data_IF_340750095728
#
_entry.id   IF_340750095728
#
_cell.length_a   1.000
_cell.length_b   1.000
_cell.length_c   1.000
_cell.angle_alpha   90.00
_cell.angle_beta   90.00
_cell.angle_gamma   90.00
#
_symmetry.space_group_name_H-M   'P 1'
#
loop_
_entity.id
_entity.type
_entity.pdbx_description
1 polymer ?
#
# COMPACT_ATOMS: atom_id res chain seq x y z
N UNK A 1 25.89 -7.08 -8.68
CA UNK A 1 25.05 -5.72 -8.25
C UNK A 1 23.76 -5.64 -8.76
N UNK A 2 23.46 -6.50 -9.91
CA UNK A 2 21.58 -6.09 -10.70
C UNK A 2 21.06 -6.64 -9.88
N UNK A 3 21.44 -7.89 -9.32
CA UNK A 3 20.25 -8.88 -8.54
C UNK A 3 19.27 -7.95 -7.36
N UNK A 4 20.42 -7.03 -6.31
CA UNK A 4 19.19 -6.78 -5.28
C UNK A 4 18.49 -5.59 -5.52
N UNK A 5 18.79 -4.69 -6.91
CA UNK A 5 18.22 -3.62 -7.39
C UNK A 5 16.80 -4.67 -7.85
N UNK A 6 16.84 -5.74 -9.12
CA UNK A 6 16.16 -6.33 -8.87
C UNK A 6 14.92 -6.70 -7.87
N UNK A 7 15.26 -7.49 -6.76
CA UNK A 7 14.49 -8.11 -5.59
C UNK A 7 13.92 -6.76 -5.01
N UNK A 8 14.35 -5.60 -4.56
CA UNK A 8 13.96 -4.92 -4.08
C UNK A 8 12.82 -4.17 -5.35
N UNK A 9 12.93 -3.47 -6.34
CA UNK A 9 11.93 -3.15 -6.73
C UNK A 9 10.73 -4.10 -7.30
N UNK A 10 11.05 -5.19 -6.93
CA UNK A 10 10.10 -6.68 -7.52
C UNK A 10 9.36 -6.66 -5.87
N UNK A 11 10.27 -6.58 -4.78
CA UNK A 11 9.21 -6.83 -3.42
C UNK A 11 8.35 -5.38 -3.70
N UNK A 12 8.50 -4.31 -3.85
CA UNK A 12 7.85 -2.80 -3.78
C UNK A 12 6.52 -3.19 -4.61
N UNK A 13 7.11 -3.69 -6.06
CA UNK A 13 6.10 -3.86 -7.32
C UNK A 13 4.77 -4.58 -6.61
N UNK A 14 5.21 -5.61 -5.68
CA UNK A 14 4.25 -6.50 -5.28
C UNK A 14 3.58 -6.01 -4.43
N UNK A 15 3.77 -5.04 -3.21
CA UNK A 15 3.12 -4.38 -2.19
C UNK A 15 2.14 -3.46 -2.92
N UNK A 16 2.96 -2.45 -3.80
CA UNK A 16 2.28 -1.77 -4.57
C UNK A 16 0.59 -2.33 -5.55
N UNK A 17 0.90 -3.17 -6.22
CA UNK A 17 -0.30 -4.38 -6.84
C UNK A 17 -1.27 -5.18 -5.46
N UNK A 18 -0.82 -4.98 -4.14
CA UNK A 18 -1.89 -6.13 -3.45
C UNK A 18 -2.25 -4.58 -2.86
N UNK A 19 -1.41 -3.46 -2.36
CA UNK A 19 -2.38 -2.09 -1.66
C UNK A 19 -3.89 -1.29 -2.51
N UNK A 20 -3.10 -1.87 -4.19
CA UNK A 20 -4.16 -1.35 -4.56
C UNK A 20 -5.14 -2.12 -4.90
N UNK A 21 -5.40 -3.69 -4.71
CA UNK A 21 -6.38 -4.67 -4.66
C UNK A 21 -7.55 -4.31 -3.36
N UNK A 22 -6.53 -4.42 -2.09
CA UNK A 22 -7.24 -3.61 -0.63
C UNK A 22 -7.49 -2.50 -0.83
N UNK A 23 -7.23 -1.90 -1.34
CA UNK A 23 -7.52 0.16 -1.37
C UNK A 23 -9.24 -0.05 -2.30
N UNK A 24 -8.79 -0.99 -3.42
CA UNK A 24 -10.37 -1.06 -4.69
C UNK A 24 -11.35 -1.82 -3.52
N UNK A 25 -10.68 -2.67 -2.82
CA UNK A 25 -11.44 -3.49 -1.58
C UNK A 25 -12.27 -2.24 -0.31
N UNK A 26 -11.78 -1.14 -0.24
CA UNK A 26 -12.24 -0.25 1.06
C UNK A 26 -11.87 -1.08 2.16
N UNK A 27 -10.70 -1.41 2.26
CA UNK A 27 -9.94 -2.48 3.28
C UNK A 27 -8.85 -1.41 3.86
N UNK A 28 -9.17 -0.73 5.03
CA UNK A 28 -8.16 0.26 5.93
C UNK A 28 -7.39 -0.77 6.43
N UNK A 29 -6.16 0.51 6.23
CA UNK A 29 -5.03 -0.07 6.88
C UNK A 29 -4.95 -0.34 8.57
N UNK A 30 -5.59 0.00 8.63
CA UNK A 30 -5.97 -0.66 10.62
C UNK A 30 -6.51 -2.71 9.76
N UNK A 31 -7.44 -2.42 9.18
CA UNK A 31 -8.02 -3.82 8.93
C UNK A 31 -7.11 -4.93 8.32
N UNK A 32 -6.48 -4.45 7.11
CA UNK A 32 -5.51 -5.15 6.85
C UNK A 32 -4.09 -5.16 7.64
N UNK A 33 -3.81 -4.70 8.91
CA UNK A 33 -2.99 -5.22 9.70
C UNK A 33 -3.26 -6.06 10.74
N UNK A 34 -4.44 -6.56 10.80
CA UNK A 34 -5.18 -7.62 11.33
C UNK A 34 -5.88 -8.86 10.49
N UNK A 35 -5.40 -8.85 9.19
CA UNK A 35 -5.73 -9.51 8.55
C UNK A 35 -4.72 -10.84 8.53
N UNK A 36 -5.68 -12.02 8.76
CA UNK A 36 -4.85 -13.97 8.76
C UNK A 36 -4.17 -14.31 7.23
N UNK A 37 -3.38 -14.94 7.76
CA UNK A 37 -2.99 -15.68 6.46
C UNK A 37 -3.74 -16.23 5.57
N UNK A 38 -4.83 -16.69 5.61
CA UNK A 38 -5.81 -17.29 4.55
C UNK A 38 -6.02 -16.02 3.67
N UNK A 39 -6.41 -14.76 4.79
CA UNK A 39 -7.03 -13.78 3.69
C UNK A 39 -5.65 -13.01 2.86
N UNK A 40 -4.64 -13.18 3.40
CA UNK A 40 -3.79 -12.59 2.25
C UNK A 40 -3.37 -13.10 1.35
N UNK A 41 -3.47 -14.45 1.82
CA UNK A 41 -3.24 -15.78 0.05
C UNK A 41 -4.34 -14.88 -0.48
N UNK A 42 -5.84 -15.06 -0.33
CA UNK A 42 -6.77 -14.57 -1.84
C UNK A 42 -6.20 -13.63 -1.58
N UNK A 43 -6.52 -12.09 -1.23
CA UNK A 43 -6.01 -11.02 -2.04
C UNK A 43 -5.08 -10.91 -2.50
N UNK A 44 -3.45 -11.37 -2.28
CA UNK A 44 -2.83 -11.81 -2.96
C UNK A 44 -3.07 -12.89 -4.46
N UNK A 45 -3.75 -13.67 -4.49
CA UNK A 45 -4.41 -14.43 -5.86
C UNK A 45 -5.37 -13.36 -6.98
N UNK A 46 -5.95 -12.32 -5.82
CA UNK A 46 -6.54 -11.45 -6.48
C UNK A 46 -5.81 -10.63 -7.29
N UNK A 47 -4.61 -10.19 -6.67
CA UNK A 47 -3.39 -9.07 -7.35
C UNK A 47 -2.58 -9.40 -8.10
N UNK A 48 -2.70 -10.92 -8.35
CA UNK A 48 -2.18 -11.54 -9.38
C UNK A 48 -0.27 -11.83 -9.28
N UNK A 49 -0.46 -11.69 -7.75
CA UNK A 49 0.89 -12.11 -7.04
C UNK A 49 1.30 -13.21 -6.10
N UNK A 50 2.51 -13.48 -5.71
CA UNK A 50 2.86 -14.30 -5.08
C UNK A 50 2.32 -13.94 -3.65
N UNK A 51 1.79 -15.34 -2.84
CA UNK A 51 1.37 -14.66 -1.47
C UNK A 51 2.69 -14.20 -0.51
N UNK A 52 2.00 -12.72 -0.18
CA UNK A 52 3.29 -11.91 0.70
C UNK A 52 3.66 -12.50 1.73
N UNK A 53 5.33 -12.53 1.67
CA UNK A 53 5.63 -12.89 3.29
C UNK A 53 5.42 -11.72 4.32
N UNK A 54 5.84 -11.99 5.89
CA UNK A 54 5.90 -10.73 6.66
C UNK A 54 5.79 -8.79 6.30
N UNK A 55 7.40 -8.66 6.14
CA UNK A 55 7.87 -8.08 5.08
C UNK A 55 7.23 -7.16 3.98
N UNK A 56 6.54 -7.78 3.27
CA UNK A 56 5.63 -7.43 1.95
C UNK A 56 3.97 -7.06 2.73
N UNK A 57 3.83 -7.72 3.55
CA UNK A 57 2.55 -7.58 4.51
C UNK A 57 2.46 -6.49 5.23
N UNK A 58 3.97 -6.09 5.79
CA UNK A 58 4.03 -4.77 6.75
C UNK A 58 4.24 -3.49 5.22
N UNK A 59 5.03 -3.49 4.49
CA UNK A 59 5.26 -2.87 3.56
C UNK A 59 3.65 -2.53 2.57
N UNK A 60 2.94 -3.53 2.52
CA UNK A 60 1.76 -3.07 1.79
C UNK A 60 0.31 -2.39 2.58
N UNK A 61 0.45 -2.62 4.02
CA UNK A 61 -0.10 -1.79 5.45
C UNK A 61 0.25 -0.82 5.18
N UNK A 62 1.96 -0.51 5.05
CA UNK A 62 2.29 1.35 4.93
C UNK A 62 1.57 1.78 3.97
N UNK A 63 1.92 1.32 2.37
CA UNK A 63 1.30 1.81 1.17
C UNK A 63 0.23 2.21 1.34
N UNK A 64 -0.78 1.83 2.15
CA UNK A 64 -2.67 1.57 2.63
C UNK A 64 -2.47 2.81 2.99
N UNK A 65 -1.91 2.88 4.49
CA UNK A 65 -1.59 4.16 5.33
C UNK A 65 -0.98 5.38 4.80
N UNK A 66 -0.08 5.53 3.82
CA UNK A 66 0.15 6.87 3.41
C UNK A 66 -0.88 6.79 2.13
N UNK A 67 -1.73 6.47 1.67
CA UNK A 67 -2.61 6.77 0.39
C UNK A 67 -4.23 7.44 1.70
N UNK A 68 -4.50 6.77 2.65
CA UNK A 68 -5.03 7.25 3.61
C UNK A 68 -4.91 8.69 3.90
N UNK A 69 -3.53 8.97 4.50
CA UNK A 69 -3.36 10.10 5.15
C UNK A 69 -3.53 10.80 3.57
N UNK A 70 -2.70 10.56 2.76
CA UNK A 70 -2.61 11.93 1.64
C UNK A 70 -4.28 11.96 1.23
N UNK A 71 -5.24 11.15 1.15
CA UNK A 71 -6.57 11.37 1.08
C UNK A 71 -6.96 12.62 2.20
N UNK A 72 -6.45 12.44 3.18
CA UNK A 72 -7.28 13.16 4.33
C UNK A 72 -6.41 14.30 4.49
N UNK A 73 -5.29 14.67 3.65
CA UNK A 73 -4.32 15.51 3.83
C UNK A 73 -5.20 16.46 2.36
N UNK A 74 -5.12 16.36 1.26
CA UNK A 74 -6.10 16.51 0.22
C UNK A 74 -7.43 16.62 0.04
N UNK A 75 -8.30 16.35 1.07
CA UNK A 75 -9.32 16.41 1.94
C UNK A 75 -9.72 17.47 2.56
N UNK A 76 -8.62 17.94 3.30
CA UNK A 76 -8.29 18.65 4.46
C UNK A 76 -8.12 20.50 3.66
N UNK A 77 -7.01 20.42 2.69
CA UNK A 77 -6.31 21.61 1.63
C UNK A 77 -7.24 21.72 0.96
N UNK A 78 -8.53 21.18 0.41
CA UNK A 78 -9.63 21.87 -0.05
C UNK A 78 -10.05 22.41 0.36
N UNK A 79 -10.98 21.44 1.68
CA UNK A 79 -11.44 22.47 2.96
C UNK A 79 -11.13 24.04 3.08
N UNK A 80 -9.80 23.80 3.16
CA UNK A 80 -9.07 25.43 3.77
C UNK A 80 -8.76 26.34 2.82
N UNK A 81 -8.83 26.00 1.86
CA UNK A 81 -8.04 26.61 0.26
C UNK A 81 -6.78 27.13 1.04
N UNK A 82 -6.07 25.93 1.11
CA UNK A 82 -4.64 25.88 1.06
C UNK A 82 -3.59 25.11 -0.31
N UNK A 83 -2.92 25.90 -0.99
CA UNK A 83 -2.34 25.30 -2.05
C UNK A 83 -1.73 23.78 -1.78
N UNK A 84 -1.73 23.17 -3.09
CA UNK A 84 -0.71 21.82 -2.50
C UNK A 84 0.87 22.24 -2.31
N UNK A 85 1.30 21.92 -1.07
CA UNK A 85 2.66 22.15 -0.92
C UNK A 85 3.34 21.02 -1.42
N UNK A 86 4.36 21.84 -2.45
CA UNK A 86 5.42 20.75 -3.10
C UNK A 86 6.42 19.92 -1.96
N UNK A 87 6.14 18.78 -1.58
CA UNK A 87 6.91 17.85 -0.99
C UNK A 87 8.28 17.79 -2.01
N UNK A 88 8.92 18.60 -1.50
CA UNK A 88 10.21 18.75 -2.01
C UNK A 88 11.25 17.11 -1.89
N UNK A 89 11.92 17.52 -3.17
CA UNK A 89 12.64 16.53 -3.24
C UNK A 89 13.64 15.42 -2.46
#
# INVERSE_FOLDING_TARGET
>A
MASKIHEQYGRLAKAVRLSDVLDALHISSAAAAELKKPSWELFARIAGVPTPGVESQALTVKLLQERENLRAWVARSVMEGLPPQQTAA
#
